data_IF_245034699671
#
_entry.id   IF_245034699671
#
_cell.length_a   1.000
_cell.length_b   1.000
_cell.length_c   1.000
_cell.angle_alpha   90.00
_cell.angle_beta   90.00
_cell.angle_gamma   90.00
#
_symmetry.space_group_name_H-M   'P 1'
#
loop_
_entity.id
_entity.type
_entity.pdbx_description
1 polymer ?
#
# COMPACT_ATOMS: atom_id res chain seq x y z
N UNK A 1 8.58 0.27 10.37
CA UNK A 1 7.79 0.07 9.28
C UNK A 1 8.26 0.24 8.11
N UNK A 2 7.72 0.06 7.37
CA UNK A 2 7.46 0.24 5.38
C UNK A 2 6.61 0.66 4.92
N UNK A 3 6.20 1.58 3.77
CA UNK A 3 5.47 2.13 3.02
C UNK A 3 5.22 1.39 1.66
N UNK A 4 4.15 1.23 1.09
CA UNK A 4 3.68 1.15 -0.68
C UNK A 4 3.15 1.88 -1.30
N UNK A 5 3.46 2.11 -2.29
CA UNK A 5 2.23 2.31 -2.84
C UNK A 5 2.01 1.39 -4.45
N UNK A 6 0.91 1.22 -4.50
CA UNK A 6 0.28 0.10 -5.32
C UNK A 6 0.25 1.12 -6.55
N UNK A 7 0.40 -0.32 -7.71
CA UNK A 7 0.71 0.13 -9.11
C UNK A 7 -0.20 -0.06 -10.31
N UNK A 8 -0.75 -1.24 -9.56
CA UNK A 8 -1.73 -2.23 -10.66
C UNK A 8 -3.29 -1.32 -10.58
N UNK A 9 -3.97 -1.65 -11.57
CA UNK A 9 -4.99 -0.41 -12.71
C UNK A 9 -5.88 -0.36 -11.54
N UNK A 10 -6.06 -1.79 -10.82
CA UNK A 10 -7.28 -1.18 -9.60
C UNK A 10 -7.12 -0.48 -8.56
N UNK A 11 -6.00 -0.72 -7.93
CA UNK A 11 -5.77 0.24 -6.20
C UNK A 11 -4.53 1.42 -6.57
N UNK A 12 -4.30 1.55 -7.83
CA UNK A 12 -3.17 2.44 -8.51
C UNK A 12 -2.94 3.67 -7.82
N UNK A 13 -2.20 4.46 -6.86
CA UNK A 13 -2.21 5.06 -5.67
C UNK A 13 -2.46 4.76 -4.55
N UNK A 14 -2.87 3.28 -4.35
CA UNK A 14 -3.23 3.22 -3.13
C UNK A 14 -1.98 3.46 -2.26
N UNK A 15 -2.17 3.72 -0.96
CA UNK A 15 -0.85 3.61 -0.19
C UNK A 15 -0.94 2.74 1.14
N UNK A 16 -0.19 2.06 1.31
CA UNK A 16 -0.01 0.49 1.93
C UNK A 16 1.06 0.75 3.57
N UNK A 17 0.63 0.97 4.35
CA UNK A 17 2.00 0.39 5.32
C UNK A 17 1.88 -0.59 5.96
N UNK A 18 3.32 -1.51 6.42
CA UNK A 18 3.46 -2.52 6.80
C UNK A 18 4.27 -2.03 8.04
N UNK A 19 3.79 -2.93 9.42
CA UNK A 19 4.74 -3.18 10.62
C UNK A 19 4.31 -4.54 11.24
N UNK A 20 5.83 -5.49 11.18
CA UNK A 20 5.43 -7.23 11.36
C UNK A 20 4.63 -7.73 10.67
N UNK A 21 3.42 -7.76 11.36
CA UNK A 21 1.99 -8.54 11.13
C UNK A 21 1.31 -7.87 10.25
N UNK A 22 1.40 -6.80 10.48
CA UNK A 22 0.04 -5.83 10.36
C UNK A 22 0.54 -5.47 9.27
N UNK A 23 -0.64 -5.14 8.20
CA UNK A 23 -0.61 -4.52 7.05
C UNK A 23 -2.20 -3.25 6.72
N UNK A 24 -1.95 -2.61 6.93
CA UNK A 24 -2.99 -1.47 6.50
C UNK A 24 -2.94 -0.57 5.48
N UNK A 25 -3.96 -0.51 4.89
CA UNK A 25 -4.41 0.53 3.56
C UNK A 25 -4.86 1.91 3.88
N UNK A 26 -4.56 3.08 3.51
CA UNK A 26 -5.21 3.99 3.76
C UNK A 26 -6.07 4.29 3.00
N UNK A 27 -7.35 4.40 3.79
CA UNK A 27 -9.05 4.63 3.16
C UNK A 27 -8.78 6.37 3.22
N UNK A 28 -9.38 7.44 2.10
CA UNK A 28 -9.51 8.94 2.29
C UNK A 28 -10.82 9.01 3.65
N UNK A 29 -10.64 9.53 4.36
CA UNK A 29 -11.96 9.24 5.14
C UNK A 29 -12.35 8.59 6.24
N UNK A 30 -11.54 7.49 6.43
CA UNK A 30 -11.26 6.51 7.27
C UNK A 30 -9.92 6.43 8.13
N UNK A 31 -9.17 6.57 7.29
CA UNK A 31 -7.69 6.76 7.92
C UNK A 31 -7.19 5.28 7.24
N UNK A 32 -6.33 4.46 8.60
CA UNK A 32 -5.71 3.38 8.09
C UNK A 32 -6.40 2.24 8.43
N UNK A 33 -6.19 0.92 7.55
CA UNK A 33 -7.80 -0.13 7.96
C UNK A 33 -6.36 -1.17 7.62
N UNK A 34 -7.02 -2.39 8.32
CA UNK A 34 -6.30 -3.36 8.06
C UNK A 34 -6.64 -3.91 6.98
N UNK A 35 -5.79 -4.86 6.01
CA UNK A 35 -6.47 -5.58 4.66
C UNK A 35 -5.33 -6.48 4.47
N UNK A 36 -4.82 -6.43 4.64
CA UNK A 36 -3.76 -8.01 4.17
C UNK A 36 -3.36 -7.83 3.02
N UNK A 37 -3.59 -6.71 2.40
CA UNK A 37 -3.58 -7.00 0.54
C UNK A 37 -1.90 -6.83 -0.17
N UNK A 38 -0.73 -6.81 0.38
CA UNK A 38 0.45 -6.75 0.68
C UNK A 38 0.33 -8.30 0.17
N UNK A 39 -0.05 -9.20 0.46
CA UNK A 39 0.05 -10.70 0.77
C UNK A 39 -0.08 -11.22 -1.06
N UNK A 40 -0.77 -10.65 -1.70
CA UNK A 40 -1.44 -11.02 -2.98
C UNK A 40 0.23 -9.54 -3.98
N UNK A 41 0.73 -8.77 -3.64
CA UNK A 41 1.83 -8.32 -4.11
C UNK A 41 3.10 -8.96 -3.88
N UNK A 42 3.54 -9.48 -2.98
CA UNK A 42 4.50 -10.40 -2.80
C UNK A 42 4.52 -11.81 -3.02
N UNK A 43 3.15 -12.31 -3.91
CA UNK A 43 3.10 -13.90 -4.42
C UNK A 43 3.70 -13.63 -5.55
N UNK A 44 4.64 -14.34 -6.44
CA UNK A 44 5.06 -14.66 -7.52
C UNK A 44 3.82 -15.54 -8.41
N UNK A 45 2.71 -15.57 -7.88
CA UNK A 45 2.04 -16.26 -8.57
C UNK A 45 0.45 -15.42 -8.69
N UNK A 46 0.61 -14.37 -8.16
CA UNK A 46 -0.25 -13.18 -8.72
C UNK A 46 0.14 -12.48 -10.02
N UNK A 47 -1.27 -12.05 -10.47
CA UNK A 47 -0.92 -11.07 -11.15
C UNK A 47 -0.54 -9.77 -10.70
N UNK A 48 -0.25 -9.56 -9.72
CA UNK A 48 -0.28 -8.32 -8.74
C UNK A 48 1.29 -8.32 -8.16
N UNK A 49 1.65 -9.41 -8.85
CA UNK A 49 3.27 -9.75 -7.97
C UNK A 49 4.06 -8.75 -8.67
N UNK A 50 4.80 -8.09 -7.62
CA UNK A 50 5.75 -7.36 -7.73
C UNK A 50 4.97 -5.71 -8.52
N UNK A 51 3.72 -5.40 -8.14
CA UNK A 51 2.84 -4.27 -8.75
C UNK A 51 2.97 -3.12 -7.93
N UNK A 52 4.16 -2.88 -7.09
CA UNK A 52 4.00 -1.70 -5.45
C UNK A 52 5.38 -1.02 -6.00
N UNK A 53 5.50 0.06 -5.36
CA UNK A 53 6.56 0.65 -5.07
C UNK A 53 6.94 0.96 -4.05
N UNK A 54 8.14 0.66 -3.01
CA UNK A 54 8.54 0.93 -1.72
C UNK A 54 8.74 2.37 -1.86
N UNK A 55 8.09 3.08 -0.42
CA UNK A 55 7.82 4.50 -0.43
C UNK A 55 8.53 5.03 0.83
N UNK A 56 9.03 6.23 0.93
CA UNK A 56 9.72 6.52 1.72
C UNK A 56 8.37 6.92 2.91
N UNK A 57 8.27 7.38 4.23
CA UNK A 57 7.17 7.55 4.65
C UNK A 57 6.91 8.97 4.75
N UNK A 58 7.54 10.13 3.95
CA UNK A 58 7.24 11.47 3.60
C UNK A 58 6.77 11.64 2.58
N UNK A 59 7.14 10.59 1.25
CA UNK A 59 5.84 10.44 -0.04
C UNK A 59 4.70 9.65 0.38
N UNK A 60 4.64 9.00 1.21
CA UNK A 60 3.44 8.33 1.70
C UNK A 60 2.38 9.22 2.13
N UNK A 61 3.02 10.23 3.11
CA UNK A 61 2.58 11.76 3.60
C UNK A 61 2.06 12.35 2.60
N UNK A 62 2.82 12.58 1.70
CA UNK A 62 2.20 13.83 0.15
C UNK A 62 1.25 13.13 -0.61
N UNK A 63 1.46 11.74 -0.80
CA UNK A 63 0.35 11.04 -0.97
C UNK A 63 -1.24 10.99 -0.83
N UNK A 64 -1.25 10.78 0.70
CA UNK A 64 -1.99 10.78 1.47
C UNK A 64 -2.77 11.99 1.77
N UNK A 65 -2.08 13.28 1.84
CA UNK A 65 -2.90 14.58 1.47
C UNK A 65 -3.44 15.49 0.43
N UNK A 66 -2.77 14.17 -0.25
CA UNK A 66 -3.83 14.93 -1.94
C UNK A 66 -4.93 13.82 -2.36
N UNK A 67 -5.15 13.18 -1.53
CA UNK A 67 -6.49 12.62 -1.45
C UNK A 67 -7.72 12.27 -1.43
#
# INVERSE_FOLDING_TARGET
>A
MKFYKLNDNENRGSVVRTEGRSQQRFIPGRGWVESGVMIKYFNSDSPYYDAYSEITEEEANKLISNM
#
